data_IF_460863608511
#
_entry.id   IF_460863608511
#
_cell.length_a   1.000
_cell.length_b   1.000
_cell.length_c   1.000
_cell.angle_alpha   90.00
_cell.angle_beta   90.00
_cell.angle_gamma   90.00
#
_symmetry.space_group_name_H-M   'P 1'
#
loop_
_entity.id
_entity.type
_entity.pdbx_description
1 polymer ?
#
# COMPACT_ATOMS: atom_id res chain seq x y z
N UNK A 1 -14.05 -1.68 -15.05
CA UNK A 1 -13.49 -0.79 -14.27
C UNK A 1 -14.25 0.64 -13.57
N UNK A 2 -14.67 1.32 -12.90
CA UNK A 2 -15.37 2.56 -12.72
C UNK A 2 -14.25 3.89 -12.21
N UNK A 3 -13.77 2.66 -11.49
CA UNK A 3 -12.04 3.75 -11.16
C UNK A 3 -11.65 3.81 -11.73
N UNK A 4 -10.95 3.25 -12.63
CA UNK A 4 -10.09 3.48 -13.54
C UNK A 4 -10.35 4.88 -14.66
N UNK A 5 -11.31 5.12 -14.72
CA UNK A 5 -12.21 5.92 -15.54
C UNK A 5 -12.45 7.37 -14.75
N UNK A 6 -12.16 7.40 -13.47
CA UNK A 6 -12.44 8.53 -12.15
C UNK A 6 -10.96 9.30 -12.25
N UNK A 7 -9.86 8.43 -13.03
CA UNK A 7 -8.52 9.12 -12.45
C UNK A 7 -8.06 9.64 -14.45
N UNK A 8 -8.80 9.41 -15.23
CA UNK A 8 -8.66 9.68 -16.69
C UNK A 8 -8.85 11.13 -16.80
N UNK A 9 -8.60 11.61 -17.77
CA UNK A 9 -7.57 11.32 -18.68
C UNK A 9 -6.19 12.02 -17.88
N UNK A 10 -5.23 10.59 -17.43
CA UNK A 10 -4.30 11.02 -16.38
C UNK A 10 -3.12 12.00 -16.81
N UNK A 11 -2.92 11.63 -17.99
CA UNK A 11 -1.70 13.07 -18.68
C UNK A 11 -2.56 14.89 -17.72
N UNK A 12 -3.07 14.80 -17.73
CA UNK A 12 -4.33 16.11 -16.94
C UNK A 12 -3.63 15.96 -15.81
N UNK A 13 -3.70 14.76 -15.07
CA UNK A 13 -3.66 14.80 -13.49
C UNK A 13 -1.48 14.96 -12.88
N UNK A 14 -1.41 14.87 -14.44
CA UNK A 14 0.52 14.79 -13.80
C UNK A 14 0.90 15.98 -13.16
N UNK A 15 0.99 16.74 -13.36
CA UNK A 15 1.28 17.74 -12.61
C UNK A 15 1.15 17.67 -11.15
N UNK A 16 -0.49 17.41 -10.26
CA UNK A 16 -0.33 17.22 -9.64
C UNK A 16 -0.21 16.44 -8.68
N UNK A 17 -0.04 15.14 -9.62
CA UNK A 17 0.70 13.75 -9.17
C UNK A 17 2.13 14.00 -8.19
N UNK A 18 2.68 14.54 -9.45
CA UNK A 18 3.98 15.24 -9.07
C UNK A 18 4.14 15.87 -7.58
N UNK A 19 3.55 16.76 -7.55
CA UNK A 19 2.70 18.00 -6.26
C UNK A 19 2.80 16.50 -4.90
N UNK A 20 1.81 15.81 -5.70
CA UNK A 20 1.56 14.60 -3.70
C UNK A 20 2.22 13.63 -3.86
N UNK A 21 3.63 13.39 -4.98
CA UNK A 21 4.55 12.42 -4.61
C UNK A 21 6.18 12.92 -4.25
N UNK A 22 5.95 14.53 -4.03
CA UNK A 22 6.87 15.16 -3.19
C UNK A 22 6.95 14.19 -1.82
N UNK A 23 8.17 13.95 -1.67
CA UNK A 23 8.80 13.20 -0.22
C UNK A 23 8.24 14.33 0.78
N UNK A 24 7.42 13.86 2.11
CA UNK A 24 8.10 14.89 3.63
C UNK A 24 9.41 14.09 4.10
N UNK A 25 10.43 14.80 4.64
CA UNK A 25 11.71 13.88 4.62
C UNK A 25 11.75 14.14 6.43
N UNK A 26 10.55 14.23 6.91
CA UNK A 26 10.76 14.03 8.27
C UNK A 26 10.22 12.27 8.80
N UNK A 27 10.93 12.34 9.87
CA UNK A 27 10.48 11.27 10.03
C UNK A 27 9.83 10.59 10.89
N UNK A 28 9.10 9.75 10.64
CA UNK A 28 7.46 10.15 11.25
C UNK A 28 7.46 8.70 12.36
N UNK A 29 6.75 9.04 13.55
CA UNK A 29 6.74 8.34 14.90
C UNK A 29 6.39 6.67 14.86
N UNK A 30 6.58 5.90 13.64
CA UNK A 30 6.12 4.60 13.24
C UNK A 30 6.29 3.81 14.00
N UNK A 31 7.05 3.68 14.75
CA UNK A 31 7.06 3.15 16.08
C UNK A 31 6.05 2.94 17.25
N UNK A 32 4.94 4.23 17.22
CA UNK A 32 4.21 4.71 18.46
C UNK A 32 3.21 3.92 17.52
N UNK A 33 2.95 3.47 16.64
CA UNK A 33 1.81 2.69 16.53
C UNK A 33 1.39 0.95 16.81
N UNK A 34 0.92 1.35 17.82
CA UNK A 34 -0.12 -0.37 18.43
C UNK A 34 -1.01 -1.10 17.37
N UNK A 35 -1.70 -0.16 16.52
CA UNK A 35 -2.65 -1.16 15.93
C UNK A 35 -2.10 -2.38 15.38
N UNK A 36 -2.82 -3.19 15.01
CA UNK A 36 -2.30 -4.39 14.16
C UNK A 36 -2.42 -3.86 12.50
N UNK A 37 -0.65 -3.92 12.22
CA UNK A 37 -0.91 -3.65 10.81
C UNK A 37 -0.40 -4.62 9.93
N UNK A 38 -1.13 -4.18 8.59
CA UNK A 38 -0.63 -5.01 7.28
C UNK A 38 -0.17 -4.13 6.23
N UNK A 39 0.61 -4.25 5.56
CA UNK A 39 1.03 -3.13 4.43
C UNK A 39 1.23 -4.20 3.20
N UNK A 40 0.77 -4.29 2.02
CA UNK A 40 0.52 -4.56 0.69
C UNK A 40 1.06 -3.78 -0.43
N UNK A 41 2.17 -4.27 -1.03
CA UNK A 41 2.97 -3.25 -1.94
C UNK A 41 3.00 -4.65 -3.28
N UNK A 42 3.36 -3.84 -4.09
CA UNK A 42 4.20 -4.42 -5.56
C UNK A 42 5.35 -3.84 -5.94
N UNK A 43 6.27 -4.80 -6.50
CA UNK A 43 7.09 -4.65 -7.22
C UNK A 43 7.54 -4.02 -8.35
N UNK A 44 6.84 -4.36 -8.92
CA UNK A 44 6.71 -3.38 -10.54
C UNK A 44 5.79 -2.59 -10.44
N UNK A 45 5.45 -1.82 -9.16
CA UNK A 45 4.80 -0.21 -8.86
C UNK A 45 5.47 0.79 -9.39
N UNK A 46 5.35 1.36 -10.36
CA UNK A 46 5.71 3.02 -11.32
C UNK A 46 6.08 4.13 -10.03
N UNK A 47 5.04 4.10 -8.90
CA UNK A 47 5.08 5.13 -7.92
C UNK A 47 6.57 4.55 -6.95
N UNK A 48 6.85 3.34 -7.31
CA UNK A 48 8.18 2.98 -6.75
C UNK A 48 7.87 3.19 -4.73
N UNK A 49 6.30 2.37 -4.51
CA UNK A 49 6.44 2.32 -3.23
C UNK A 49 6.79 1.43 -2.55
N UNK A 50 7.13 0.63 -3.22
CA UNK A 50 7.93 -0.29 -2.36
C UNK A 50 9.22 -0.01 -1.25
N UNK A 51 9.64 0.70 -1.57
CA UNK A 51 10.86 0.78 -0.64
C UNK A 51 9.86 1.54 0.79
N UNK A 52 9.48 2.36 0.72
CA UNK A 52 8.44 3.10 2.11
C UNK A 52 7.58 1.75 2.49
N UNK A 53 7.23 0.97 1.69
CA UNK A 53 6.41 -0.12 2.47
C UNK A 53 7.27 -1.24 2.99
N UNK A 54 8.70 -1.17 2.69
CA UNK A 54 9.74 -2.33 3.37
C UNK A 54 9.96 -1.57 4.31
N UNK A 55 10.58 0.38 4.57
CA UNK A 55 10.67 0.80 5.39
C UNK A 55 9.85 1.24 6.61
N UNK A 56 8.17 1.14 6.09
CA UNK A 56 7.32 1.13 7.46
C UNK A 56 7.41 0.04 8.13
N UNK A 57 7.08 -1.65 7.43
CA UNK A 57 7.37 -2.54 7.82
C UNK A 57 8.09 -3.04 8.97
N UNK A 58 9.06 -2.51 8.89
CA UNK A 58 10.58 -2.98 9.57
C UNK A 58 10.48 -1.91 10.55
N UNK A 59 9.45 -0.79 10.78
CA UNK A 59 9.53 0.16 11.75
C UNK A 59 8.19 0.02 12.89
N UNK A 60 7.38 -0.18 12.24
CA UNK A 60 5.74 -0.43 13.21
C UNK A 60 6.26 -1.67 13.46
N UNK A 61 5.69 -2.31 15.42
CA UNK A 61 5.88 -3.34 15.94
C UNK A 61 5.33 -4.32 15.90
N UNK A 62 5.51 -5.44 14.57
CA UNK A 62 4.55 -6.62 14.44
C UNK A 62 3.91 -6.44 13.16
N UNK A 63 3.83 -5.31 12.09
CA UNK A 63 3.88 -5.36 11.10
C UNK A 63 3.74 -6.55 10.15
N UNK A 64 2.94 -6.83 9.66
CA UNK A 64 2.95 -7.84 8.55
C UNK A 64 3.01 -7.41 7.10
N UNK A 65 4.53 -7.27 6.06
CA UNK A 65 4.32 -7.22 4.85
C UNK A 65 3.72 -8.18 3.99
N UNK A 66 3.29 -7.67 2.25
CA UNK A 66 2.64 -8.71 1.64
C UNK A 66 3.32 -8.07 0.44
N UNK A 67 4.02 -8.30 -0.66
CA UNK A 67 4.81 -8.27 -1.89
C UNK A 67 4.26 -9.29 -2.83
N UNK A 68 3.75 -8.61 -4.01
CA UNK A 68 3.40 -9.39 -5.10
C UNK A 68 4.32 -8.77 -6.06
N UNK A 69 5.27 -9.42 -7.11
CA UNK A 69 6.16 -9.72 -8.20
C UNK A 69 5.59 -8.66 -9.30
N UNK A 70 4.25 -8.74 -9.55
CA UNK A 70 3.38 -7.59 -10.20
C UNK A 70 1.91 -6.86 -9.88
N UNK A 71 1.60 -6.07 -10.83
CA UNK A 71 0.17 -6.03 -10.83
C UNK A 71 0.03 -3.95 -10.22
N UNK A 72 1.32 -3.00 -10.63
CA UNK A 72 1.35 -1.85 -10.51
C UNK A 72 0.93 -1.29 -8.98
N UNK A 73 0.79 0.02 -8.96
CA UNK A 73 -0.20 1.17 -8.47
C UNK A 73 -1.08 0.14 -7.83
N UNK A 74 -2.03 -0.34 -8.14
CA UNK A 74 -3.87 -0.87 -8.67
C UNK A 74 -3.68 -2.33 -8.26
N UNK A 75 -2.32 -3.01 -8.13
CA UNK A 75 -2.33 -4.50 -7.72
C UNK A 75 -3.36 -4.98 -8.42
N UNK A 76 -3.30 -4.75 -9.90
CA UNK A 76 -4.28 -5.39 -10.74
C UNK A 76 -3.41 -6.76 -10.80
N UNK A 77 -4.89 -7.74 -11.33
CA UNK A 77 -4.91 -9.21 -10.96
C UNK A 77 -4.63 -10.02 -9.43
N UNK A 78 -4.45 -9.15 -8.39
CA UNK A 78 -4.48 -9.39 -7.42
C UNK A 78 -5.68 -9.06 -6.01
N UNK A 79 -6.87 -8.97 -7.06
CA UNK A 79 -7.77 -8.71 -6.18
C UNK A 79 -8.36 -9.97 -4.97
N UNK A 80 -8.13 -11.04 -5.74
CA UNK A 80 -9.06 -12.33 -4.93
C UNK A 80 -7.59 -12.28 -3.57
N UNK A 81 -6.34 -12.42 -3.70
CA UNK A 81 -5.32 -12.67 -2.96
C UNK A 81 -5.21 -11.75 -1.74
N UNK A 82 -5.85 -9.97 -2.59
CA UNK A 82 -5.31 -9.09 -1.15
C UNK A 82 -6.82 -9.44 -0.31
N UNK A 83 -7.95 -9.14 -1.12
CA UNK A 83 -9.45 -9.67 0.04
C UNK A 83 -8.78 -10.84 0.70
N UNK A 84 -8.37 -11.94 0.31
CA UNK A 84 -7.98 -13.21 1.47
C UNK A 84 -6.62 -12.64 2.17
N UNK A 85 -5.44 -11.82 2.12
CA UNK A 85 -4.52 -11.68 3.06
C UNK A 85 -5.78 -10.73 4.09
N UNK A 86 -5.97 -9.86 3.96
CA UNK A 86 -7.07 -8.94 4.59
C UNK A 86 -8.04 -9.72 5.46
N UNK A 87 -8.34 -10.86 5.02
CA UNK A 87 -9.65 -11.48 5.73
C UNK A 87 -9.07 -12.00 6.76
N UNK A 88 -7.36 -12.91 6.48
CA UNK A 88 -6.93 -13.65 7.22
C UNK A 88 -6.19 -12.55 8.59
N UNK A 89 -5.76 -11.31 8.02
CA UNK A 89 -4.99 -10.80 8.91
C UNK A 89 -5.94 -10.28 9.98
N UNK A 90 -7.37 -9.64 9.30
CA UNK A 90 -8.39 -9.10 10.47
C UNK A 90 -8.86 -10.17 11.46
N UNK A 91 -9.23 -11.72 10.53
CA UNK A 91 -9.65 -12.59 11.81
C UNK A 91 -8.24 -12.85 12.93
N UNK A 92 -7.12 -13.36 12.43
CA UNK A 92 -6.15 -13.19 13.35
C UNK A 92 -5.18 -11.96 13.87
N UNK A 93 -6.44 -10.87 13.61
CA UNK A 93 -6.25 -9.58 15.06
C UNK A 93 -7.15 -9.65 15.82
N UNK A 94 -8.29 -10.50 15.77
CA UNK A 94 -9.19 -10.51 16.61
C UNK A 94 -10.44 -9.69 15.80
N UNK A 95 -9.87 -9.07 14.96
CA UNK A 95 -11.26 -7.69 14.46
C UNK A 95 -12.74 -8.14 14.19
N UNK A 96 -12.52 -9.28 13.17
CA UNK A 96 -13.77 -10.06 12.26
C UNK A 96 -13.25 -11.51 13.48
N UNK A 97 -14.84 -12.53 12.94
CA UNK A 97 -14.75 -13.81 13.28
C UNK A 97 -15.44 -14.68 12.24
#
# INVERSE_FOLDING_TARGET
MSFVRSVEPLSLRFPGIKIDSVPELRELPLKEITAPTMIISARDDLFNTLPAAEFAAARIPGAKLVVYETGGHLLVGHAQQVRYAVRVFLEGAGVIR
#
